data_IF_698124686971
#
_entry.id   IF_698124686971
#
_cell.length_a   1.000
_cell.length_b   1.000
_cell.length_c   1.000
_cell.angle_alpha   90.00
_cell.angle_beta   90.00
_cell.angle_gamma   90.00
#
_symmetry.space_group_name_H-M   'P 1'
#
loop_
_entity.id
_entity.type
_entity.pdbx_description
1 polymer ?
#
# COMPACT_ATOMS: atom_id res chain seq x y z
N UNK A 1 -12.26 -13.99 23.45
CA UNK A 1 -13.26 -13.75 22.00
C UNK A 1 -12.23 -14.40 21.73
N UNK A 2 -12.64 -15.33 19.49
CA UNK A 2 -12.05 -16.29 18.61
C UNK A 2 -11.12 -14.87 18.43
N UNK A 3 -9.40 -15.69 19.03
CA UNK A 3 -8.86 -15.28 17.61
C UNK A 3 -8.65 -14.85 16.16
N UNK A 4 -8.43 -13.90 15.63
CA UNK A 4 -8.87 -13.48 13.70
C UNK A 4 -8.70 -14.42 13.15
N UNK A 5 -6.97 -15.19 13.48
CA UNK A 5 -7.41 -16.84 12.64
C UNK A 5 -7.35 -17.87 13.35
N UNK A 6 -8.07 -18.89 13.46
CA UNK A 6 -8.21 -19.92 14.55
C UNK A 6 -7.06 -21.12 14.08
N UNK A 7 -6.94 -21.84 14.76
CA UNK A 7 -6.48 -23.11 14.94
C UNK A 7 -7.10 -23.74 14.55
N UNK A 8 -6.47 -24.16 12.98
CA UNK A 8 -7.68 -25.23 12.34
C UNK A 8 -7.13 -26.20 11.62
N UNK A 9 -7.07 -26.69 10.93
CA UNK A 9 -6.29 -27.95 9.80
C UNK A 9 -6.88 -26.85 8.27
N UNK A 10 -5.93 -26.28 7.49
CA UNK A 10 -5.39 -26.13 6.07
C UNK A 10 -4.89 -26.69 4.63
N UNK A 11 -5.31 -26.91 4.10
CA UNK A 11 -5.01 -27.91 2.78
C UNK A 11 -4.64 -27.26 1.48
N UNK A 12 -5.07 -25.39 1.60
CA UNK A 12 -4.77 -25.07 0.31
C UNK A 12 -3.37 -24.36 -0.13
N UNK A 13 -2.52 -25.06 -0.62
CA UNK A 13 -1.44 -24.61 -1.39
C UNK A 13 -1.50 -24.04 -2.49
N UNK A 14 -2.81 -23.56 -2.93
CA UNK A 14 -2.66 -22.38 -4.19
C UNK A 14 -2.15 -21.34 -3.89
N UNK A 15 -1.64 -20.52 -5.12
CA UNK A 15 -1.65 -19.29 -4.79
C UNK A 15 -2.70 -18.45 -4.60
N UNK A 16 -2.66 -16.84 -4.00
CA UNK A 16 -3.78 -16.33 -3.98
C UNK A 16 -4.11 -15.48 -5.12
N UNK A 17 -5.53 -15.56 -5.67
CA UNK A 17 -5.85 -14.99 -7.15
C UNK A 17 -6.16 -13.84 -6.95
N UNK A 18 -6.22 -13.52 -8.13
CA UNK A 18 -6.57 -12.02 -8.40
C UNK A 18 -7.89 -11.52 -7.84
N UNK A 19 -7.55 -10.19 -7.15
CA UNK A 19 -8.96 -10.41 -6.59
C UNK A 19 -9.73 -10.41 -5.07
N UNK A 20 -8.98 -11.72 -5.12
CA UNK A 20 -9.11 -12.48 -4.21
C UNK A 20 -9.39 -11.75 -2.64
N UNK A 21 -10.02 -11.75 -1.45
CA UNK A 21 -10.10 -11.45 -0.09
C UNK A 21 -8.85 -12.10 0.61
N UNK A 22 -8.41 -10.62 1.09
CA UNK A 22 -6.98 -10.85 1.83
C UNK A 22 -7.28 -11.64 3.17
N UNK A 23 -8.51 -12.04 3.68
CA UNK A 23 -8.16 -12.28 5.08
C UNK A 23 -8.37 -14.01 4.50
N UNK A 24 -9.45 -13.98 3.76
CA UNK A 24 -10.00 -15.28 3.25
C UNK A 24 -8.42 -16.09 2.79
N UNK A 25 -7.99 -15.54 2.27
CA UNK A 25 -6.60 -16.19 1.72
C UNK A 25 -5.82 -16.66 2.56
N UNK A 26 -5.44 -16.06 3.84
CA UNK A 26 -4.72 -16.26 4.94
C UNK A 26 -5.14 -16.64 5.89
N UNK A 27 -6.37 -17.14 5.65
CA UNK A 27 -7.39 -17.51 6.62
C UNK A 27 -7.38 -19.26 6.21
N UNK A 28 -7.43 -19.68 4.66
CA UNK A 28 -7.48 -20.57 4.34
C UNK A 28 -6.32 -21.27 3.49
N UNK A 29 -5.06 -21.04 3.58
CA UNK A 29 -3.90 -21.23 3.02
C UNK A 29 -3.08 -22.08 4.14
N UNK A 30 -2.47 -23.07 3.22
CA UNK A 30 -1.82 -24.16 4.54
C UNK A 30 -0.37 -23.99 4.22
N UNK A 31 0.35 -22.73 3.41
CA UNK A 31 1.69 -22.75 3.14
C UNK A 31 2.27 -21.95 4.19
N UNK A 32 3.75 -22.97 4.88
CA UNK A 32 4.12 -22.07 6.18
C UNK A 32 4.48 -21.15 6.81
N UNK A 33 4.65 -19.91 5.64
CA UNK A 33 4.62 -18.26 5.65
C UNK A 33 3.57 -17.73 6.12
N UNK A 34 2.24 -18.38 5.55
CA UNK A 34 1.20 -17.76 6.17
C UNK A 34 0.85 -18.50 7.49
N UNK A 35 1.24 -19.61 8.28
CA UNK A 35 1.66 -20.16 9.69
C UNK A 35 1.93 -19.17 10.39
N UNK A 36 3.21 -18.59 10.07
CA UNK A 36 3.86 -17.41 10.93
C UNK A 36 2.92 -15.71 10.92
N UNK A 37 2.49 -15.40 9.50
CA UNK A 37 1.80 -14.35 9.52
C UNK A 37 0.85 -14.61 10.14
N UNK A 38 0.03 -15.76 10.33
CA UNK A 38 -1.51 -15.67 10.79
C UNK A 38 -0.68 -15.77 12.66
N UNK A 39 0.40 -16.04 12.95
CA UNK A 39 0.68 -16.02 14.61
C UNK A 39 1.23 -14.76 15.04
N UNK A 40 1.92 -13.92 14.39
CA UNK A 40 2.16 -12.81 14.99
C UNK A 40 0.85 -11.86 14.43
N UNK A 41 0.25 -11.54 13.91
CA UNK A 41 -1.24 -10.84 13.62
C UNK A 41 -1.73 -11.19 14.66
N UNK A 42 -1.97 -12.99 14.96
CA UNK A 42 -2.63 -12.64 16.33
C UNK A 42 -2.11 -12.09 17.31
N UNK A 43 -0.94 -12.77 17.45
CA UNK A 43 0.02 -11.73 18.86
C UNK A 43 0.02 -10.52 18.96
N UNK A 44 -0.12 -9.29 17.75
CA UNK A 44 -0.06 -8.29 18.20
C UNK A 44 -1.52 -7.95 18.43
N UNK A 45 -2.88 -8.37 18.16
CA UNK A 45 -4.04 -8.44 18.09
C UNK A 45 -4.54 -8.58 19.47
N UNK A 46 -3.38 -9.40 19.87
CA UNK A 46 -3.54 -9.94 21.83
C UNK A 46 -3.25 -8.98 22.33
N UNK A 47 -2.67 -8.24 22.14
CA UNK A 47 -2.25 -6.59 22.65
C UNK A 47 -2.98 -5.41 23.35
N UNK A 48 -4.35 -5.77 22.42
CA UNK A 48 -5.37 -4.45 22.34
C UNK A 48 -5.94 -5.07 23.50
N UNK A 49 -6.91 -4.03 24.01
CA UNK A 49 -8.28 -4.19 24.87
C UNK A 49 -9.25 -5.03 23.93
N UNK A 50 -9.84 -5.86 24.89
CA UNK A 50 -10.64 -7.08 24.39
C UNK A 50 -11.76 -6.30 23.86
N UNK A 51 -12.40 -5.03 23.71
CA UNK A 51 -13.27 -4.28 23.28
C UNK A 51 -12.43 -4.15 21.71
N UNK A 52 -11.38 -3.76 21.79
CA UNK A 52 -10.75 -3.56 20.55
C UNK A 52 -10.85 -4.18 20.03
N UNK A 53 -10.12 -5.18 20.24
CA UNK A 53 -9.74 -6.59 19.48
C UNK A 53 -10.97 -7.05 18.68
N UNK A 54 -12.83 -7.21 19.55
CA UNK A 54 -13.65 -7.43 18.84
C UNK A 54 -13.64 -6.58 17.00
N UNK A 55 -13.26 -5.26 17.22
CA UNK A 55 -14.00 -4.56 16.05
C UNK A 55 -12.86 -4.61 15.32
N UNK A 56 -11.28 -4.35 15.49
CA UNK A 56 -10.36 -4.91 14.80
C UNK A 56 -10.80 -6.46 14.18
N UNK A 57 -10.61 -7.58 15.01
CA UNK A 57 -11.22 -8.54 13.97
C UNK A 57 -12.39 -8.52 13.13
N UNK A 58 -13.40 -8.17 13.15
CA UNK A 58 -14.44 -7.57 12.56
C UNK A 58 -14.12 -6.87 11.01
N UNK A 59 -13.29 -6.10 11.44
CA UNK A 59 -12.98 -4.99 10.29
C UNK A 59 -12.12 -6.22 9.38
N UNK A 60 -11.44 -6.84 9.88
CA UNK A 60 -10.14 -7.89 9.11
C UNK A 60 -11.18 -8.74 8.62
N UNK A 61 -11.96 -9.60 9.06
CA UNK A 61 -12.76 -10.32 8.10
C UNK A 61 -13.93 -10.08 7.51
N UNK A 62 -14.58 -8.57 7.66
CA UNK A 62 -15.68 -8.90 6.90
C UNK A 62 -15.13 -7.20 6.27
N UNK A 63 -13.94 -7.14 5.90
CA UNK A 63 -13.56 -5.42 5.51
C UNK A 63 -13.55 -5.86 3.96
N UNK A 64 -12.98 -4.84 2.77
CA UNK A 64 -12.99 -4.97 1.82
C UNK A 64 -11.23 -5.28 2.23
N UNK A 65 -10.33 -5.56 0.73
CA UNK A 65 -8.77 -5.65 0.95
C UNK A 65 -8.72 -4.33 0.96
N UNK A 66 -9.11 -3.59 0.97
CA UNK A 66 -8.55 -1.48 1.29
C UNK A 66 -8.88 -1.60 2.48
N UNK A 67 -10.22 -2.22 3.50
CA UNK A 67 -9.87 -2.05 5.05
C UNK A 67 -9.29 -2.96 5.68
N UNK A 68 -8.82 -4.32 4.95
CA UNK A 68 -8.08 -5.47 5.46
C UNK A 68 -6.53 -4.09 6.25
N UNK A 69 -6.11 -4.04 4.61
CA UNK A 69 -4.58 -2.89 4.91
C UNK A 69 -4.92 -1.99 5.46
N UNK A 70 -5.95 -1.12 5.51
CA UNK A 70 -6.22 0.10 6.37
C UNK A 70 -5.85 -0.55 8.06
N UNK A 71 -6.87 -1.92 8.50
CA UNK A 71 -6.73 -2.24 9.87
C UNK A 71 -5.30 -2.60 10.36
N UNK A 72 -5.01 -3.15 8.78
CA UNK A 72 -3.14 -3.88 9.78
C UNK A 72 -2.40 -2.64 9.58
N UNK A 73 -2.44 -1.23 9.11
CA UNK A 73 -1.60 -0.34 9.35
C UNK A 73 -1.65 -0.07 10.63
N UNK A 74 -2.61 0.15 11.00
CA UNK A 74 -3.23 0.18 12.55
C UNK A 74 -2.39 -0.34 13.90
N UNK A 75 -2.74 -1.99 13.27
CA UNK A 75 -2.60 -2.65 13.91
C UNK A 75 -0.84 -2.66 14.10
N UNK A 76 0.24 -2.55 12.92
CA UNK A 76 1.27 -2.52 12.41
C UNK A 76 1.99 -1.40 13.66
N UNK A 77 1.03 -0.14 13.33
CA UNK A 77 1.69 1.10 14.43
C UNK A 77 1.70 0.71 15.68
N UNK A 78 0.65 0.42 16.23
CA UNK A 78 0.21 0.05 17.21
C UNK A 78 1.71 -1.06 17.84
N UNK A 79 1.56 -2.21 17.41
CA UNK A 79 2.28 -2.89 17.82
C UNK A 79 4.62 -2.24 17.47
N UNK A 80 4.43 -1.71 16.56
CA UNK A 80 5.91 -1.16 16.55
C UNK A 80 6.06 -0.01 17.86
N UNK A 81 5.25 0.95 17.94
CA UNK A 81 5.02 1.49 19.29
C UNK A 81 5.35 0.74 20.29
N UNK A 82 4.77 -0.31 20.93
CA UNK A 82 4.54 -1.48 22.07
C UNK A 82 6.29 -2.18 21.95
N UNK A 83 6.66 -2.61 20.99
CA UNK A 83 8.24 -2.65 20.57
C UNK A 83 9.26 -1.96 21.06
N UNK A 84 8.57 -0.51 20.65
CA UNK A 84 9.83 0.40 21.06
C UNK A 84 9.73 0.83 23.05
N UNK A 85 8.49 -0.04 23.62
CA UNK A 85 8.69 -0.16 25.02
C UNK A 85 7.48 0.92 25.48
N UNK A 86 7.08 1.47 24.28
CA UNK A 86 5.99 2.71 24.40
C UNK A 86 4.79 2.37 25.28
N UNK A 87 3.80 2.92 26.44
CA UNK A 87 2.91 3.13 26.52
C UNK A 87 2.14 3.39 25.96
N UNK A 88 0.92 2.99 25.46
CA UNK A 88 -0.06 3.31 24.07
C UNK A 88 -1.83 3.71 24.92
N UNK A 89 -2.08 4.71 24.96
CA UNK A 89 -3.53 4.80 24.83
C UNK A 89 -4.43 4.68 23.86
N UNK A 90 -5.45 3.90 23.65
CA UNK A 90 -5.99 3.35 22.24
C UNK A 90 -7.26 3.94 22.11
N UNK A 91 -7.80 5.02 21.07
CA UNK A 91 -9.04 6.36 21.27
C UNK A 91 -9.18 7.11 22.34
N UNK A 92 -8.06 7.59 22.55
CA UNK A 92 -7.77 9.00 24.15
C UNK A 92 -8.62 9.86 23.60
N UNK A 93 -8.98 10.49 24.60
CA UNK A 93 -9.34 11.90 24.55
C UNK A 93 -8.33 13.14 24.28
N UNK A 94 -8.98 13.62 23.36
CA UNK A 94 -8.27 14.62 22.41
C UNK A 94 -9.26 16.12 23.00
N UNK A 95 -8.59 17.31 22.50
CA UNK A 95 -9.37 18.69 22.57
C UNK A 95 -10.61 18.48 21.83
N UNK A 96 -10.70 17.87 20.68
CA UNK A 96 -12.21 17.67 20.01
C UNK A 96 -12.99 16.93 20.94
N UNK A 97 -14.28 17.17 20.68
CA UNK A 97 -15.61 16.68 21.99
C UNK A 97 -15.86 15.54 21.66
N UNK A 98 -15.53 15.00 20.76
CA UNK A 98 -16.34 13.82 20.09
C UNK A 98 -15.43 12.45 19.16
N UNK A 99 -14.22 13.25 18.68
CA UNK A 99 -13.41 12.49 17.67
C UNK A 99 -12.34 12.42 18.83
N UNK A 100 -12.18 11.11 18.03
CA UNK A 100 -10.59 10.66 18.84
C UNK A 100 -9.46 9.88 17.69
N UNK A 101 -8.05 10.17 18.24
CA UNK A 101 -6.90 9.69 17.60
C UNK A 101 -6.80 8.70 17.67
N UNK A 102 -5.97 7.85 17.01
CA UNK A 102 -5.69 5.93 17.24
C UNK A 102 -4.97 5.93 18.68
N UNK A 103 -4.29 6.94 18.24
CA UNK A 103 -2.99 6.44 19.47
C UNK A 103 -2.95 8.03 20.94
N UNK A 104 -2.61 7.43 21.58
CA UNK A 104 -2.05 8.66 22.72
C UNK A 104 -0.59 7.77 22.97
N UNK A 105 0.77 8.02 23.17
CA UNK A 105 2.10 7.47 23.67
C UNK A 105 2.26 8.60 24.77
N UNK A 106 2.31 7.82 25.75
CA UNK A 106 2.37 7.86 27.03
C UNK A 106 3.89 7.80 27.65
N UNK A 107 4.51 8.88 28.13
CA UNK A 107 6.02 8.55 29.55
C UNK A 107 5.42 7.45 30.51
N UNK A 108 6.21 7.64 31.08
CA UNK A 108 6.43 6.71 32.63
C UNK A 108 5.29 7.05 33.41
N UNK A 109 5.16 8.44 33.81
CA UNK A 109 4.41 9.16 34.46
C UNK A 109 3.37 9.40 34.21
N UNK A 110 2.93 8.60 32.92
CA UNK A 110 1.32 8.81 32.08
C UNK A 110 0.77 10.16 31.58
N UNK A 111 2.38 10.75 31.33
CA UNK A 111 2.29 12.50 30.47
C UNK A 111 2.60 12.33 29.12
N UNK A 112 1.71 12.65 28.17
CA UNK A 112 1.31 12.64 26.94
C UNK A 112 2.53 13.22 25.85
N UNK A 113 3.12 12.24 25.84
CA UNK A 113 4.32 12.26 24.61
C UNK A 113 3.94 12.93 23.22
N UNK A 114 2.95 11.83 22.47
CA UNK A 114 2.80 12.04 21.15
C UNK A 114 1.15 11.69 21.02
N UNK A 115 0.64 12.47 20.46
CA UNK A 115 -0.71 11.95 19.44
C UNK A 115 -0.72 11.42 18.41
N UNK A 116 -0.78 10.09 17.61
CA UNK A 116 -0.89 9.17 16.37
C UNK A 116 -2.19 9.00 15.84
N UNK A 117 -2.10 9.41 14.81
CA UNK A 117 -3.41 9.08 13.93
C UNK A 117 -2.27 8.05 12.73
N UNK A 118 -3.36 6.93 12.45
CA UNK A 118 -3.40 5.98 11.12
C UNK A 118 -4.28 6.40 10.69
N UNK A 119 -4.14 6.65 9.02
CA UNK A 119 -5.02 7.36 8.23
C UNK A 119 -4.57 6.44 6.66
N UNK A 120 -5.24 6.03 5.69
CA UNK A 120 -4.97 5.83 4.10
C UNK A 120 -5.65 6.68 3.24
N UNK A 121 -5.30 6.95 1.96
CA UNK A 121 -5.79 6.68 0.47
C UNK A 121 -5.82 5.42 0.18
N UNK A 122 -7.05 5.84 -0.88
CA UNK A 122 -7.69 4.05 -0.96
C UNK A 122 -8.10 4.56 -2.35
N UNK A 123 -8.02 3.28 -2.99
CA UNK A 123 -8.68 3.26 -4.45
C UNK A 123 -10.01 4.01 -4.24
N UNK A 124 -10.90 4.58 -5.47
CA UNK A 124 -11.88 5.30 -5.39
C UNK A 124 -13.05 3.89 -6.10
N UNK A 125 -14.11 3.97 -5.55
CA UNK A 125 -15.22 3.05 -6.26
C UNK A 125 -15.14 2.84 -7.39
N UNK A 126 -15.23 3.39 -8.28
CA UNK A 126 -14.97 3.29 -9.79
C UNK A 126 -13.69 1.92 -9.81
N UNK A 127 -13.13 2.73 -9.53
CA UNK A 127 -11.57 1.82 -9.41
C UNK A 127 -12.14 0.73 -8.56
N UNK A 128 -12.28 0.36 -7.87
CA UNK A 128 -12.55 -1.26 -7.10
C UNK A 128 -13.66 -1.75 -7.83
N UNK A 129 -14.24 -1.11 -8.43
CA UNK A 129 -15.41 -2.14 -9.13
C UNK A 129 -14.61 -2.78 -10.18
N UNK A 130 -14.06 -1.73 -11.55
CA UNK A 130 -13.35 -1.68 -12.24
C UNK A 130 -12.02 -3.10 -12.13
N UNK A 131 -11.26 -2.73 -11.12
CA UNK A 131 -10.18 -3.99 -10.71
C UNK A 131 -11.11 -5.33 -10.26
N UNK A 132 -12.24 -5.38 -9.51
CA UNK A 132 -12.87 -6.62 -9.34
C UNK A 132 -13.20 -7.42 -10.61
N UNK A 133 -13.72 -6.68 -11.83
CA UNK A 133 -14.41 -7.13 -13.00
C UNK A 133 -13.02 -7.51 -13.88
N UNK A 134 -11.97 -7.09 -13.88
CA UNK A 134 -10.72 -7.56 -14.26
C UNK A 134 -10.26 -8.51 -13.90
N UNK A 135 -10.33 -8.88 -12.51
CA UNK A 135 -9.84 -9.94 -11.58
C UNK A 135 -10.65 -10.96 -11.92
N UNK A 136 -12.42 -10.97 -12.01
CA UNK A 136 -13.11 -12.12 -12.56
C UNK A 136 -12.56 -12.40 -14.38
N UNK A 137 -12.14 -11.71 -14.99
CA UNK A 137 -11.85 -11.82 -16.46
C UNK A 137 -10.13 -12.70 -16.26
N UNK A 138 -9.28 -11.88 -15.25
CA UNK A 138 -7.76 -12.57 -15.35
C UNK A 138 -8.04 -14.42 -14.84
N UNK A 139 -9.11 -14.13 -13.54
CA UNK A 139 -9.33 -15.87 -13.28
C UNK A 139 -9.87 -16.58 -13.98
N UNK A 140 -10.61 -16.23 -14.87
CA UNK A 140 -11.31 -17.03 -16.03
C UNK A 140 -10.51 -17.68 -16.84
N UNK A 141 -9.68 -16.50 -17.57
CA UNK A 141 -8.94 -16.75 -18.33
C UNK A 141 -7.58 -18.31 -17.78
N UNK A 142 -7.26 -17.71 -16.71
CA UNK A 142 -6.31 -18.84 -15.86
C UNK A 142 -7.02 -20.62 -15.92
N UNK A 143 -8.24 -20.58 -16.47
CA UNK A 143 -9.10 -21.84 -16.44
C UNK A 143 -9.19 -22.34 -18.08
N UNK A 144 -8.62 -21.71 -18.70
CA UNK A 144 -8.69 -21.58 -19.88
C UNK A 144 -7.57 -23.32 -20.23
N UNK A 145 -8.54 -24.19 -21.66
CA UNK A 145 -7.38 -25.00 -21.91
C UNK A 145 -7.07 -25.11 -23.33
N UNK A 146 -5.40 -24.81 -22.92
CA UNK A 146 -4.25 -24.37 -23.79
C UNK A 146 -3.69 -25.77 -24.29
N UNK A 147 -2.91 -26.42 -25.55
CA UNK A 147 -2.42 -27.25 -25.25
C UNK A 147 -0.89 -27.44 -24.87
N UNK A 148 -0.19 -28.68 -24.93
CA UNK A 148 0.90 -28.98 -24.08
C UNK A 148 2.22 -27.70 -24.44
N UNK A 149 2.69 -27.30 -23.30
CA UNK A 149 3.92 -26.54 -23.89
C UNK A 149 3.46 -25.29 -24.08
N UNK A 150 2.44 -24.82 -23.98
CA UNK A 150 1.68 -23.53 -24.46
C UNK A 150 1.18 -22.19 -22.72
N UNK A 151 1.57 -21.62 -22.88
CA UNK A 151 1.16 -20.64 -21.91
C UNK A 151 0.59 -19.24 -22.78
N UNK A 152 0.21 -18.15 -21.93
CA UNK A 152 -0.76 -16.98 -22.75
C UNK A 152 -0.06 -15.85 -21.54
N UNK A 153 0.57 -14.53 -22.40
CA UNK A 153 0.74 -13.39 -22.17
C UNK A 153 -0.83 -12.78 -21.99
N UNK A 154 -0.99 -11.47 -21.23
CA UNK A 154 -2.15 -11.21 -20.76
C UNK A 154 -2.46 -9.65 -20.89
N UNK A 155 -2.56 -8.77 -21.44
CA UNK A 155 -2.38 -7.14 -21.55
C UNK A 155 -4.57 -6.62 -21.37
N UNK A 156 -4.47 -5.67 -20.86
CA UNK A 156 -5.54 -4.77 -21.07
C UNK A 156 -5.27 -3.67 -22.16
N UNK A 157 -5.78 -3.57 -22.66
CA UNK A 157 -5.75 -2.48 -24.06
C UNK A 157 -7.32 -1.69 -23.56
N UNK A 158 -8.10 -1.61 -23.12
CA UNK A 158 -9.18 -1.13 -22.92
C UNK A 158 -10.03 -1.63 -21.52
N UNK A 159 -9.85 -1.05 -20.66
CA UNK A 159 -11.43 -1.62 -19.46
C UNK A 159 -12.45 -0.86 -19.60
N UNK A 160 -13.40 -1.92 -19.59
CA UNK A 160 -14.99 -1.94 -19.94
C UNK A 160 -15.71 -1.78 -18.54
N UNK A 161 -16.85 -0.86 -18.29
CA UNK A 161 -17.54 -1.10 -17.04
C UNK A 161 -18.40 -1.97 -16.87
N UNK A 162 -18.72 -2.85 -17.76
CA UNK A 162 -19.66 -4.03 -17.48
C UNK A 162 -19.17 -5.56 -17.26
N UNK A 163 -19.68 -6.29 -16.45
CA UNK A 163 -18.89 -7.77 -16.59
C UNK A 163 -19.53 -8.51 -17.69
N UNK A 164 -18.61 -9.10 -18.49
CA UNK A 164 -18.68 -9.67 -20.21
C UNK A 164 -18.55 -11.11 -19.63
N UNK A 165 -19.12 -11.48 -20.26
CA UNK A 165 -19.38 -13.45 -20.49
C UNK A 165 -18.24 -14.00 -20.41
N UNK A 166 -18.25 -14.30 -19.45
CA UNK A 166 -16.61 -15.02 -19.25
C UNK A 166 -16.67 -16.62 -19.86
N UNK A 167 -17.56 -17.21 -19.72
CA UNK A 167 -17.78 -18.68 -20.28
C UNK A 167 -17.87 -17.98 -21.95
N UNK A 168 -18.22 -17.38 -22.91
CA UNK A 168 -18.01 -16.97 -23.71
C UNK A 168 -16.16 -16.82 -24.31
N UNK A 169 -15.70 -15.84 -23.34
CA UNK A 169 -14.68 -15.35 -23.82
C UNK A 169 -13.50 -16.25 -23.69
N UNK A 170 -13.85 -17.52 -22.45
CA UNK A 170 -12.89 -18.89 -22.08
C UNK A 170 -13.05 -19.73 -23.45
N UNK A 171 -14.14 -19.96 -24.15
CA UNK A 171 -14.73 -21.00 -24.92
C UNK A 171 -13.80 -19.99 -26.74
N UNK A 172 -13.91 -18.63 -26.83
CA UNK A 172 -13.29 -18.11 -27.85
C UNK A 172 -11.71 -18.50 -27.50
N UNK A 173 -10.87 -18.03 -26.76
CA UNK A 173 -9.73 -18.63 -26.10
C UNK A 173 -9.48 -19.49 -26.60
N UNK A 174 -9.78 -20.76 -25.87
CA UNK A 174 -9.73 -22.04 -26.41
C UNK A 174 -9.55 -22.43 -27.52
N UNK A 175 -10.77 -21.95 -28.45
CA UNK A 175 -11.01 -22.46 -29.58
C UNK A 175 -9.64 -21.84 -31.07
N UNK A 176 -9.30 -20.37 -29.98
CA UNK A 176 -7.93 -19.96 -30.61
C UNK A 176 -6.51 -20.62 -30.47
N UNK A 177 -6.58 -20.96 -29.17
CA UNK A 177 -5.40 -21.76 -28.62
C UNK A 177 -4.81 -22.89 -29.41
N UNK A 178 -6.18 -23.73 -29.79
CA UNK A 178 -6.42 -24.88 -30.89
C UNK A 178 -6.34 -24.52 -32.15
N UNK A 179 -6.37 -23.69 -32.68
CA UNK A 179 -5.98 -23.46 -33.85
C UNK A 179 -4.57 -22.79 -33.87
N UNK A 180 -3.80 -21.81 -32.94
CA UNK A 180 -2.47 -21.11 -33.38
C UNK A 180 -1.35 -22.15 -32.78
N UNK A 181 -1.89 -22.65 -31.59
CA UNK A 181 -0.63 -23.81 -31.10
C UNK A 181 0.02 -24.32 -31.71
N UNK A 182 0.74 -24.48 -32.80
CA UNK A 182 1.43 -25.38 -34.16
C UNK A 182 2.66 -26.06 -33.17
N UNK A 183 4.08 -26.73 -33.94
CA UNK A 183 4.75 -26.85 -33.74
C UNK A 183 6.29 -26.02 -33.75
N UNK A 184 5.77 -24.86 -33.87
CA UNK A 184 6.74 -23.61 -34.10
C UNK A 184 6.57 -22.53 -33.15
N UNK A 185 7.00 -23.22 -31.67
CA UNK A 185 7.10 -22.30 -30.73
C UNK A 185 7.69 -21.06 -30.34
N UNK A 186 8.42 -20.80 -31.73
CA UNK A 186 9.01 -19.02 -31.94
C UNK A 186 8.32 -18.12 -32.33
N UNK A 187 6.96 -19.20 -32.85
CA UNK A 187 5.42 -17.79 -33.85
C UNK A 187 4.86 -18.15 -32.50
N UNK A 188 4.60 -16.37 -32.06
CA UNK A 188 4.20 -16.14 -30.85
C UNK A 188 2.65 -15.48 -31.13
N UNK A 189 1.56 -15.64 -31.95
CA UNK A 189 0.53 -15.38 -32.19
C UNK A 189 -0.35 -14.12 -30.81
N UNK A 190 -0.43 -13.43 -31.47
CA UNK A 190 -1.29 -12.14 -30.67
C UNK A 190 -2.65 -12.16 -31.15
N UNK A 191 -3.90 -11.48 -30.53
CA UNK A 191 -4.74 -11.51 -30.65
C UNK A 191 -5.70 -10.60 -29.62
N UNK A 192 -6.27 -9.25 -29.86
CA UNK A 192 -7.00 -8.86 -29.24
C UNK A 192 -8.52 -10.19 -29.10
N UNK A 193 -8.95 -9.89 -27.72
CA UNK A 193 -10.92 -10.08 -27.82
C UNK A 193 -11.38 -8.92 -27.32
N UNK A 194 -12.25 -8.83 -27.85
CA UNK A 194 -13.41 -8.26 -27.59
C UNK A 194 -14.59 -8.68 -26.93
N UNK A 195 -14.49 -8.29 -25.39
CA UNK A 195 -15.44 -8.78 -24.31
C UNK A 195 -16.41 -7.44 -24.11
N UNK A 196 -17.42 -7.86 -24.76
CA UNK A 196 -18.35 -6.83 -24.63
C UNK A 196 -17.92 -4.92 -24.59
N UNK A 197 -17.51 -4.54 -23.88
CA UNK A 197 -16.80 -3.24 -23.89
C UNK A 197 -15.32 -3.25 -23.54
N UNK A 198 -15.03 -4.39 -23.32
CA UNK A 198 -13.64 -4.55 -22.61
C UNK A 198 -12.62 -5.01 -24.15
N UNK A 199 -11.13 -4.62 -24.34
CA UNK A 199 -10.61 -5.41 -24.96
C UNK A 199 -9.30 -6.16 -24.43
N UNK A 200 -8.98 -7.44 -24.45
CA UNK A 200 -8.09 -8.18 -24.05
C UNK A 200 -7.09 -8.65 -25.04
N UNK A 201 -5.73 -7.92 -24.34
CA UNK A 201 -4.84 -8.57 -26.24
C UNK A 201 -4.01 -9.76 -25.05
N UNK A 202 -4.14 -11.37 -25.98
CA UNK A 202 -3.53 -12.17 -25.41
C UNK A 202 -2.27 -12.77 -26.39
N UNK A 203 -1.10 -12.75 -25.69
CA UNK A 203 -0.42 -13.81 -26.68
C UNK A 203 0.29 -15.15 -26.29
N UNK A 204 0.20 -16.25 -27.38
CA UNK A 204 0.41 -17.33 -27.01
C UNK A 204 1.97 -17.47 -26.66
N UNK A 205 2.64 -18.08 -25.98
CA UNK A 205 3.79 -18.44 -25.84
C UNK A 205 4.27 -19.89 -26.24
N UNK A 206 4.56 -20.75 -26.71
CA UNK A 206 5.50 -21.87 -26.82
C UNK A 206 6.99 -22.24 -25.90
N UNK A 207 7.16 -23.39 -25.85
CA UNK A 207 8.58 -23.73 -25.46
C UNK A 207 8.62 -24.40 -24.32
N UNK A 208 7.10 -24.17 -23.35
CA UNK A 208 7.09 -24.86 -22.02
C UNK A 208 7.00 -26.16 -21.93
N UNK A 209 7.51 -26.98 -21.06
CA UNK A 209 7.30 -28.56 -20.83
C UNK A 209 5.97 -29.03 -20.91
N UNK A 210 6.27 -29.78 -22.04
CA UNK A 210 4.92 -30.86 -22.57
C UNK A 210 4.45 -31.55 -21.29
N UNK A 211 5.62 -32.12 -20.90
CA UNK A 211 4.91 -33.08 -19.68
C UNK A 211 4.56 -32.75 -18.38
N UNK A 212 4.62 -31.25 -17.62
CA UNK A 212 4.62 -30.42 -17.02
C UNK A 212 3.20 -30.13 -16.97
N UNK A 213 2.09 -30.17 -16.12
CA UNK A 213 0.71 -29.47 -15.82
C UNK A 213 1.28 -28.20 -15.32
N UNK A 214 0.77 -27.32 -16.07
CA UNK A 214 1.13 -25.88 -15.21
C UNK A 214 -0.61 -25.24 -15.20
N UNK A 215 -0.75 -25.44 -13.68
CA UNK A 215 -1.87 -24.83 -12.54
C UNK A 215 -2.00 -23.18 -13.34
N UNK A 216 -1.18 -22.50 -13.87
CA UNK A 216 -1.34 -21.20 -14.38
C UNK A 216 -1.30 -21.20 -15.73
N UNK A 217 -2.13 -20.65 -16.60
CA UNK A 217 -2.10 -20.42 -17.86
C UNK A 217 -1.17 -18.58 -18.68
N UNK A 218 -1.32 -18.04 -17.49
CA UNK A 218 -0.76 -16.93 -17.81
C UNK A 218 0.71 -16.55 -17.39
N UNK A 219 1.78 -16.67 -17.69
CA UNK A 219 2.74 -16.33 -17.68
C UNK A 219 3.72 -15.08 -17.37
N UNK A 220 2.52 -14.39 -17.86
CA UNK A 220 3.01 -12.91 -18.18
C UNK A 220 1.57 -11.87 -18.30
N UNK A 221 1.92 -10.77 -17.23
CA UNK A 221 0.41 -10.02 -17.13
C UNK A 221 1.16 -8.78 -17.34
N UNK A 222 0.80 -7.65 -18.13
CA UNK A 222 0.54 -5.89 -18.17
C UNK A 222 -0.73 -5.90 -17.93
N UNK A 223 -1.18 -5.23 -16.56
CA UNK A 223 -2.33 -4.85 -16.42
C UNK A 223 -2.10 -2.85 -16.38
N UNK A 224 -2.93 -2.57 -17.54
CA UNK A 224 -2.58 -1.07 -18.16
C UNK A 224 -1.38 -0.07 -17.08
N UNK A 225 -1.68 1.00 -17.95
CA UNK A 225 -0.62 2.12 -17.35
C UNK A 225 -1.70 2.75 -16.67
N UNK A 226 -1.51 3.34 -15.53
CA UNK A 226 -2.22 4.22 -14.38
C UNK A 226 -1.26 5.83 -14.36
N UNK A 227 -2.06 6.76 -14.54
CA UNK A 227 -1.53 8.15 -14.02
C UNK A 227 -1.73 8.32 -12.37
N UNK A 228 -1.17 8.35 -11.58
CA UNK A 228 -1.17 8.24 -10.69
C UNK A 228 -0.28 9.70 -9.95
N UNK A 229 -1.25 10.30 -8.49
CA UNK A 229 -0.37 11.42 -7.92
C UNK A 229 -0.31 11.59 -6.55
N UNK A 230 0.25 10.32 -6.07
CA UNK A 230 0.32 10.18 -4.78
C UNK A 230 0.70 10.95 -3.44
N UNK A 231 1.69 11.99 -4.49
CA UNK A 231 1.74 13.29 -3.29
C UNK A 231 0.19 13.92 -2.90
N UNK A 232 -0.57 14.36 -4.25
CA UNK A 232 -2.02 14.45 -3.80
C UNK A 232 -2.90 14.09 -2.61
N UNK A 233 -2.82 12.77 -3.12
CA UNK A 233 -3.43 11.95 -2.43
C UNK A 233 -3.04 11.88 -1.22
N UNK A 234 -1.88 11.82 -0.73
CA UNK A 234 -1.29 12.12 0.97
C UNK A 234 -1.69 13.36 0.94
N UNK A 235 -1.83 14.36 0.64
CA UNK A 235 -1.77 15.63 1.14
C UNK A 235 -3.52 15.89 1.44
N UNK A 236 -4.21 15.38 0.55
CA UNK A 236 -5.44 14.99 1.11
C UNK A 236 -6.18 14.48 2.33
N UNK A 237 -5.23 13.55 2.51
CA UNK A 237 -5.15 12.69 3.70
C UNK A 237 -4.61 13.48 5.09
N UNK A 238 -3.84 14.59 4.98
CA UNK A 238 -3.08 15.10 6.12
C UNK A 238 -4.48 16.11 6.13
N UNK A 239 -4.70 16.65 5.24
CA UNK A 239 -5.61 17.58 5.19
C UNK A 239 -7.31 17.50 6.24
N UNK A 240 -7.50 16.46 5.56
CA UNK A 240 -8.22 15.71 6.70
C UNK A 240 -8.40 15.67 8.12
N UNK A 241 -7.38 14.96 8.27
CA UNK A 241 -6.51 14.75 9.79
C UNK A 241 -5.93 15.78 10.58
N UNK A 242 -5.11 16.71 10.29
CA UNK A 242 -4.20 17.71 10.42
C UNK A 242 -4.86 18.39 11.32
N UNK A 243 -6.23 19.38 11.43
CA UNK A 243 -7.19 19.60 11.95
C UNK A 243 -8.59 19.14 12.62
N UNK A 244 -8.57 17.74 12.21
CA UNK A 244 -9.43 16.76 12.64
C UNK A 244 -9.39 17.15 14.23
N UNK A 245 -8.81 16.97 14.97
CA UNK A 245 -8.50 16.75 16.65
C UNK A 245 -8.24 17.62 17.56
N UNK A 246 -8.35 18.83 16.46
CA UNK A 246 -7.51 20.30 17.46
C UNK A 246 -6.57 19.87 18.10
N UNK A 247 -5.84 19.33 18.19
CA UNK A 247 -4.66 18.72 18.63
C UNK A 247 -3.57 20.32 18.42
N UNK A 248 -3.43 21.28 19.07
CA UNK A 248 -1.94 22.04 19.33
C UNK A 248 -0.89 22.41 20.45
N UNK A 249 -1.04 21.51 21.14
CA UNK A 249 -0.29 21.83 22.55
C UNK A 249 0.75 20.62 22.52
N UNK A 250 0.32 19.55 21.85
CA UNK A 250 0.95 17.94 22.11
C UNK A 250 2.02 17.99 20.78
N UNK A 251 2.86 16.75 20.56
CA UNK A 251 3.14 16.33 19.35
C UNK A 251 2.41 15.48 18.46
N UNK A 252 2.13 16.29 17.37
CA UNK A 252 0.85 15.23 16.61
C UNK A 252 1.70 14.76 14.92
N UNK A 253 1.59 12.96 15.77
CA UNK A 253 2.30 12.07 14.04
C UNK A 253 1.20 11.66 13.46
N UNK A 254 1.32 11.95 12.35
CA UNK A 254 0.42 11.05 11.13
C UNK A 254 1.03 10.25 10.55
N UNK A 255 0.24 8.82 10.71
CA UNK A 255 0.73 7.95 10.03
C UNK A 255 -0.40 7.51 8.04
N UNK A 256 0.12 7.99 7.45
CA UNK A 256 -0.53 7.54 6.15
C UNK A 256 0.00 6.37 5.02
N UNK A 257 -1.25 5.23 5.16
CA UNK A 257 -0.86 3.88 4.34
C UNK A 257 -1.24 3.93 3.52
N UNK A 258 -0.81 3.85 2.15
CA UNK A 258 -1.29 3.76 0.64
C UNK A 258 -2.04 2.54 0.27
N UNK A 259 -3.17 2.27 0.40
CA UNK A 259 -3.64 1.32 0.17
C UNK A 259 -4.40 1.27 -1.11
N UNK A 260 -3.85 2.01 -2.38
CA UNK A 260 -3.97 2.18 -3.59
C UNK A 260 -3.39 1.62 -4.45
N UNK A 261 -2.30 1.21 -3.96
CA UNK A 261 -0.65 0.74 -4.55
C UNK A 261 -0.22 2.05 -5.66
N UNK A 262 -0.59 2.94 -5.37
CA UNK A 262 -0.46 4.63 -6.09
C UNK A 262 1.43 4.94 -6.13
N UNK A 263 2.24 4.58 -5.52
CA UNK A 263 3.30 4.77 -5.26
C UNK A 263 4.44 4.08 -5.67
N UNK A 264 4.70 4.34 -6.80
CA UNK A 264 5.98 3.55 -7.59
C UNK A 264 6.95 3.33 -6.63
N UNK A 265 7.51 2.56 -6.21
CA UNK A 265 8.69 2.62 -5.28
C UNK A 265 10.01 3.06 -5.48
N UNK A 266 10.90 2.95 -3.97
CA UNK A 266 12.64 2.87 -4.28
C UNK A 266 12.63 4.83 -3.90
N UNK A 267 12.79 5.63 -4.69
CA UNK A 267 13.31 7.10 -4.74
C UNK A 267 11.82 7.84 -4.67
N UNK A 268 10.66 6.95 -5.38
CA UNK A 268 9.52 7.82 -5.77
C UNK A 268 8.37 7.78 -4.68
N UNK A 269 9.17 7.10 -3.26
CA UNK A 269 8.83 7.04 -1.79
C UNK A 269 8.84 8.55 -1.24
N UNK A 270 10.41 8.77 -1.19
CA UNK A 270 10.56 9.89 -0.72
C UNK A 270 10.36 11.42 -1.60
N UNK A 271 9.99 10.83 -2.68
CA UNK A 271 9.60 11.93 -3.54
C UNK A 271 8.24 12.27 -3.61
N UNK A 272 7.00 11.23 -3.13
CA UNK A 272 5.96 11.65 -2.44
C UNK A 272 5.61 12.08 -1.60
N UNK A 273 6.12 11.79 -0.32
CA UNK A 273 6.37 12.27 0.13
C UNK A 273 6.40 14.17 0.27
N UNK A 274 7.51 14.26 -0.23
CA UNK A 274 8.27 15.56 -0.48
C UNK A 274 7.48 16.53 -0.63
N UNK A 275 6.75 16.26 -2.10
CA UNK A 275 6.09 16.64 -2.98
C UNK A 275 4.62 17.07 -2.07
N UNK A 276 4.26 16.24 -1.48
CA UNK A 276 2.76 16.47 -0.58
C UNK A 276 3.00 17.30 0.30
N UNK A 277 4.34 17.01 1.11
CA UNK A 277 4.53 18.36 2.62
C UNK A 277 5.40 19.44 2.00
N UNK A 278 5.98 19.94 1.22
CA UNK A 278 6.94 21.03 1.08
C UNK A 278 6.64 21.48 -0.66
N UNK A 279 5.40 21.02 -1.28
CA UNK A 279 5.01 21.45 -2.95
C UNK A 279 5.59 20.07 -3.52
N UNK A 280 4.79 20.71 -4.91
CA UNK A 280 5.19 19.82 -6.16
C UNK A 280 6.33 21.13 -6.50
N UNK A 281 6.99 20.01 -7.51
CA UNK A 281 8.41 20.38 -7.89
C UNK A 281 7.96 21.61 -9.59
N UNK A 282 8.60 22.87 -9.36
CA UNK A 282 8.32 23.45 -10.62
C UNK A 282 9.64 24.03 -11.10
N UNK A 283 9.85 24.77 -12.45
CA UNK A 283 11.14 25.44 -12.92
C UNK A 283 10.62 26.41 -13.34
N UNK A 284 11.16 27.66 -12.55
CA UNK A 284 10.83 29.10 -12.88
C UNK A 284 11.81 29.55 -13.81
N UNK A 285 11.39 30.36 -14.79
CA UNK A 285 12.15 31.05 -16.36
C UNK A 285 12.39 32.51 -15.62
N UNK A 286 13.40 32.85 -15.27
CA UNK A 286 13.62 33.98 -15.40
C UNK A 286 14.34 34.76 -16.54
N UNK A 287 13.67 35.61 -17.61
CA UNK A 287 14.37 35.88 -18.75
C UNK A 287 15.86 37.24 -18.51
N UNK A 288 16.35 36.83 -19.38
CA UNK A 288 18.05 37.81 -18.66
C UNK A 288 17.78 38.97 -20.01
N UNK A 289 18.37 40.03 -19.60
CA UNK A 289 18.56 41.41 -20.28
C UNK A 289 18.67 41.02 -22.24
N UNK A 290 19.14 40.15 -22.38
CA UNK A 290 19.39 39.74 -23.70
C UNK A 290 19.06 38.86 -24.57
N UNK A 291 17.31 38.67 -23.83
CA UNK A 291 16.49 37.59 -24.01
C UNK A 291 16.69 36.52 -23.89
N UNK A 292 17.79 35.92 -23.59
CA UNK A 292 18.10 34.49 -22.96
C UNK A 292 17.28 34.24 -21.36
N UNK A 293 17.38 33.08 -20.69
CA UNK A 293 16.07 32.45 -19.94
C UNK A 293 17.29 31.46 -19.04
N UNK A 294 17.22 32.49 -17.81
CA UNK A 294 17.60 31.56 -16.69
C UNK A 294 16.51 30.50 -16.20
N UNK A 295 16.85 29.27 -16.03
CA UNK A 295 16.31 28.02 -15.22
C UNK A 295 16.38 27.97 -13.93
N UNK A 296 15.66 28.50 -12.74
CA UNK A 296 15.94 27.98 -11.22
C UNK A 296 14.77 26.81 -11.04
N UNK A 297 15.22 25.75 -10.35
CA UNK A 297 14.01 24.49 -9.48
C UNK A 297 13.87 25.31 -8.04
N UNK A 298 12.47 24.79 -8.44
CA UNK A 298 11.81 25.31 -7.26
C UNK A 298 10.43 24.36 -6.66
N UNK A 299 9.39 24.93 -5.97
CA UNK A 299 8.32 24.29 -5.65
C UNK A 299 7.24 25.06 -5.49
N UNK A 300 6.06 24.83 -5.84
CA UNK A 300 5.10 25.53 -5.83
C UNK A 300 4.42 25.83 -4.36
N UNK A 301 3.88 26.86 -3.96
CA UNK A 301 3.39 26.99 -2.43
C UNK A 301 2.02 25.91 -2.28
N UNK A 302 2.14 24.91 -2.79
CA UNK A 302 1.02 23.75 -2.38
C UNK A 302 1.00 22.68 -1.63
N UNK A 303 2.45 23.01 -0.81
CA UNK A 303 2.70 21.84 0.67
C UNK A 303 1.75 21.89 1.44
N UNK A 304 1.98 20.68 2.21
CA UNK A 304 1.00 20.76 3.53
C UNK A 304 1.33 21.57 4.39
N UNK A 305 3.01 21.51 4.65
CA UNK A 305 3.79 22.49 5.85
C UNK A 305 3.96 23.73 5.02
N UNK A 306 3.58 23.79 3.87
CA UNK A 306 4.25 25.37 3.01
C UNK A 306 5.41 24.91 3.18
N UNK A 307 6.39 27.01 2.94
CA UNK A 307 7.97 26.51 3.21
C UNK A 307 7.96 27.83 3.86
N UNK A 308 9.46 28.26 4.20
CA UNK A 308 9.92 29.11 5.09
C UNK A 308 9.36 30.70 4.18
N UNK A 309 9.08 31.50 5.87
CA UNK A 309 8.20 32.31 5.52
C UNK A 309 6.55 32.29 5.25
N UNK A 310 6.12 31.16 5.16
CA UNK A 310 4.76 30.89 5.18
C UNK A 310 4.73 29.16 5.36
N UNK A 311 4.92 29.30 6.64
CA UNK A 311 4.73 27.72 7.15
C UNK A 311 3.11 27.54 7.22
N UNK A 312 2.48 26.22 7.24
CA UNK A 312 1.16 25.44 7.75
C UNK A 312 1.29 24.30 8.23
N UNK A 313 0.04 24.48 8.66
CA UNK A 313 0.01 23.21 9.49
C UNK A 313 0.99 22.56 10.69
N UNK A 314 1.55 23.86 11.36
CA UNK A 314 2.63 24.03 12.22
C UNK A 314 2.04 22.60 13.55
N UNK A 315 1.01 22.78 13.94
CA UNK A 315 0.29 21.39 15.17
C UNK A 315 0.81 20.34 14.70
N UNK A 316 0.72 19.74 13.66
CA UNK A 316 1.51 18.40 12.63
C UNK A 316 3.01 18.53 13.05
N UNK A 317 3.82 17.71 13.87
CA UNK A 317 5.25 17.34 14.18
C UNK A 317 5.84 16.79 12.96
N UNK A 318 5.16 15.63 12.99
CA UNK A 318 5.79 14.54 12.08
C UNK A 318 4.75 13.36 11.20
N UNK A 319 4.94 13.16 9.83
CA UNK A 319 4.40 12.41 9.14
C UNK A 319 4.99 11.35 8.18
N UNK A 320 4.12 9.92 8.87
CA UNK A 320 4.81 9.14 8.15
C UNK A 320 4.46 8.48 7.11
N UNK A 321 4.74 8.15 5.96
CA UNK A 321 4.29 7.68 4.41
C UNK A 321 4.29 5.78 4.69
N UNK A 322 3.53 5.01 4.85
CA UNK A 322 3.60 3.61 4.76
C UNK A 322 3.02 3.07 3.75
N UNK A 323 3.79 2.66 2.39
CA UNK A 323 3.49 2.47 0.86
C UNK A 323 2.76 1.27 0.96
N UNK A 324 3.40 0.43 1.80
CA UNK A 324 2.53 -1.00 1.78
C UNK A 324 2.15 -1.34 3.21
N UNK A 325 1.00 -1.35 3.34
CA UNK A 325 0.85 -1.63 4.82
C UNK A 325 0.66 -3.53 4.84
N UNK A 326 0.84 -4.30 4.16
CA UNK A 326 1.34 -5.57 4.00
C UNK A 326 2.64 -6.12 4.74
N UNK A 327 2.63 -6.30 5.27
CA UNK A 327 4.47 -6.84 6.26
C UNK A 327 5.30 -7.50 5.26
N UNK A 328 4.47 -7.89 4.19
CA UNK A 328 5.42 -8.93 3.46
C UNK A 328 6.68 -8.37 2.29
N UNK A 329 6.69 -7.37 2.53
CA UNK A 329 7.43 -6.28 1.64
C UNK A 329 8.60 -5.66 3.00
N UNK A 330 8.18 -5.82 4.07
CA UNK A 330 9.44 -4.63 5.15
C UNK A 330 10.41 -5.12 5.26
N UNK A 331 11.31 -6.30 4.82
CA UNK A 331 12.67 -6.48 4.41
C UNK A 331 13.47 -5.96 3.35
N UNK A 332 12.37 -5.41 2.63
CA UNK A 332 12.67 -4.37 1.22
C UNK A 332 12.94 -3.16 1.24
N UNK A 333 14.00 -3.03 0.74
CA UNK A 333 14.47 -1.47 1.08
C UNK A 333 13.41 -0.47 0.51
N UNK A 334 13.01 -1.16 -0.62
CA UNK A 334 12.19 -0.45 -1.60
C UNK A 334 10.75 0.01 -0.89
N UNK A 335 10.38 -0.31 -0.49
CA UNK A 335 8.79 -0.72 0.99
C UNK A 335 9.07 0.07 2.39
N UNK A 336 10.00 0.14 2.62
CA UNK A 336 9.93 1.17 4.36
C UNK A 336 9.07 2.28 4.01
N UNK A 337 8.77 2.13 5.30
CA UNK A 337 8.02 3.53 5.84
C UNK A 337 8.98 4.42 5.54
N UNK A 338 8.58 5.69 5.56
CA UNK A 338 9.66 6.78 5.71
C UNK A 338 8.90 7.83 6.72
N UNK A 339 9.77 8.40 7.32
CA UNK A 339 9.05 9.59 8.20
C UNK A 339 9.87 11.09 7.98
N UNK A 340 9.13 12.01 7.86
CA UNK A 340 9.57 13.33 7.34
C UNK A 340 9.00 13.72 9.00
N UNK A 341 9.87 14.91 9.61
CA UNK A 341 9.66 15.74 10.78
C UNK A 341 9.50 17.17 10.21
N UNK A 342 8.33 18.18 10.80
CA UNK A 342 8.19 19.40 10.13
C UNK A 342 8.85 20.36 10.59
N UNK A 343 9.81 21.07 9.92
CA UNK A 343 10.57 21.94 10.32
C UNK A 343 10.13 23.00 10.72
N UNK A 344 8.63 23.32 10.94
CA UNK A 344 8.10 24.84 11.16
C UNK A 344 7.12 24.35 12.43
N UNK A 345 7.05 22.95 13.02
CA UNK A 345 6.65 22.37 14.01
C UNK A 345 6.19 23.49 15.14
N UNK A 346 5.27 22.96 15.90
CA UNK A 346 5.05 24.04 17.17
C UNK A 346 5.34 23.29 18.50
N UNK A 347 5.10 21.74 18.54
CA UNK A 347 5.68 20.75 19.51
C UNK A 347 6.45 20.13 18.76
N UNK A 348 7.28 19.78 19.07
CA UNK A 348 8.77 19.09 18.58
C UNK A 348 8.40 17.38 18.94
N UNK A 349 8.39 16.53 17.67
CA UNK A 349 7.87 14.83 18.17
C UNK A 349 9.72 14.04 18.24
N UNK A 350 9.94 13.47 19.54
CA UNK A 350 11.01 12.97 19.51
C UNK A 350 11.38 12.22 18.74
N UNK A 351 12.40 11.87 18.22
CA UNK A 351 12.87 10.75 17.35
C UNK A 351 12.81 9.88 17.71
N UNK A 352 12.90 9.55 18.77
CA UNK A 352 12.64 7.98 19.57
C UNK A 352 11.52 7.99 19.55
N UNK A 353 10.34 8.25 19.51
CA UNK A 353 9.04 7.81 19.32
C UNK A 353 8.66 6.59 18.31
N UNK A 354 9.45 6.97 17.03
CA UNK A 354 8.87 6.08 16.10
C UNK A 354 10.35 6.37 14.98
N UNK A 355 11.37 5.10 15.36
CA UNK A 355 12.97 5.56 14.69
C UNK A 355 13.41 5.53 13.28
N UNK A 356 12.00 6.15 12.26
CA UNK A 356 11.76 5.13 11.02
C UNK A 356 13.04 6.05 10.38
N UNK A 357 13.69 5.56 9.14
CA UNK A 357 14.63 6.28 7.97
C UNK A 357 13.46 7.14 7.53
N UNK A 358 14.28 8.48 7.12
CA UNK A 358 13.32 9.91 6.81
C UNK A 358 14.11 10.53 6.46
N UNK A 359 13.38 12.19 6.40
CA UNK A 359 13.70 13.17 5.70
C UNK A 359 13.29 14.69 6.88
N UNK A 360 14.34 15.10 6.67
CA UNK A 360 14.21 16.65 7.61
C UNK A 360 14.59 17.53 6.47
N UNK A 361 14.45 18.82 6.34
CA UNK A 361 14.82 19.99 6.09
C UNK A 361 16.19 20.69 6.97
N UNK A 362 17.18 20.94 6.14
CA UNK A 362 17.99 21.64 7.00
C UNK A 362 18.02 22.89 7.04
N UNK A 363 19.01 23.32 7.47
CA UNK A 363 18.94 25.19 7.64
C UNK A 363 19.25 26.01 6.14
N UNK A 364 19.19 25.59 5.41
CA UNK A 364 19.62 25.83 3.79
C UNK A 364 18.23 25.81 2.91
N UNK A 365 17.43 24.97 3.88
CA UNK A 365 15.91 24.11 3.19
C UNK A 365 16.24 22.99 2.44
N UNK A 366 17.20 22.32 2.22
CA UNK A 366 17.80 21.32 1.25
C UNK A 366 17.19 20.23 1.86
N UNK A 367 16.70 19.38 1.69
CA UNK A 367 16.36 17.85 1.68
C UNK A 367 17.49 16.87 2.35
N UNK A 368 17.75 16.60 3.63
CA UNK A 368 18.64 15.53 4.38
C UNK A 368 18.44 14.50 5.13
N UNK A 369 18.27 13.03 4.01
CA UNK A 369 18.55 11.67 4.67
C UNK A 369 18.97 11.52 5.88
N UNK A 370 17.51 10.91 6.45
CA UNK A 370 18.15 10.57 8.21
C UNK A 370 18.22 9.08 7.93
N UNK A 371 19.38 8.46 9.13
CA UNK A 371 19.01 7.25 9.53
C UNK A 371 17.93 7.12 9.59
N UNK A 372 17.82 5.72 10.35
CA UNK A 372 16.54 5.09 11.50
C UNK A 372 17.00 3.62 11.36
N UNK A 373 15.68 2.74 11.84
CA UNK A 373 15.61 1.52 12.04
C UNK A 373 14.12 1.46 11.27
N UNK A 374 14.61 -0.01 10.13
CA UNK A 374 13.70 -0.53 9.67
C UNK A 374 12.35 -0.77 10.49
N UNK A 375 11.31 -0.75 9.64
CA UNK A 375 9.86 -1.36 10.65
C UNK A 375 9.81 -3.18 10.56
N UNK A 376 10.50 -3.85 10.06
CA UNK A 376 10.53 -4.73 10.18
C UNK A 376 11.28 -5.47 11.76
N UNK A 377 12.57 -4.15 11.61
CA UNK A 377 13.46 -4.69 12.56
C UNK A 377 12.60 -3.99 14.07
N UNK A 378 12.21 -3.17 14.42
CA UNK A 378 11.36 -2.67 15.18
C UNK A 378 10.17 -3.55 15.44
N UNK A 379 9.81 -4.21 14.65
CA UNK A 379 8.21 -5.33 14.38
C UNK A 379 8.98 -6.53 15.10
N UNK A 380 10.11 -6.76 15.04
CA UNK A 380 11.21 -7.78 15.36
C UNK A 380 10.47 -9.17 14.71
N UNK A 381 10.18 -8.79 12.84
CA UNK A 381 10.33 -9.90 11.79
C UNK A 381 11.22 -10.44 11.69
N UNK A 382 11.17 -11.78 11.27
CA UNK A 382 12.50 -12.59 10.97
C UNK A 382 13.39 -11.80 9.98
N UNK A 383 15.16 -12.16 9.66
CA UNK A 383 15.41 -11.35 8.90
C UNK A 383 15.28 -12.08 7.39
N UNK A 384 15.36 -13.43 7.42
CA UNK A 384 14.59 -13.98 6.20
C UNK A 384 12.56 -13.88 6.22
N UNK A 385 12.25 -12.77 5.48
CA UNK A 385 11.25 -12.33 5.48
C UNK A 385 10.50 -11.85 4.00
N UNK A 386 9.77 -12.31 3.52
CA UNK A 386 8.76 -14.07 3.75
C UNK A 386 9.60 -14.58 3.79
N UNK A 387 9.14 -15.71 5.15
CA UNK A 387 10.24 -16.88 5.20
C UNK A 387 9.82 -17.79 3.54
N UNK A 388 11.14 -18.90 3.70
CA UNK A 388 10.78 -19.82 2.05
C UNK A 388 9.31 -20.94 2.46
N UNK A 389 8.98 -21.32 1.46
CA UNK A 389 7.78 -22.52 1.88
C UNK A 389 8.50 -23.65 2.67
#
# INVERSE_FOLDING_TARGET
>A
MPALFEDKKRDRTSPKKAGEDDFAFYDSSARKPFALYRQLVNGWLAEFPQTEQADLVKRLRGGSNVQYQATMAEIVVHAALRRLGHNVEIHPFCPHPTRRPDFLVKDANGGPLAFVEVTTFGPDLETVGRDNREAAIYNALETVKLPAGWLMGYSVEKHGKSSPSLGKLRSEVEAWGAQECGDNVQHMPSRIFDATDWKIELTLHGGYDKEKLYERKIAAAMSGVRSVAPHLDLRQALEIKGQRYRISETPYLIVVADCKGSIPVGDHVADALIDALFGSPCVHFRRRPDGGFDTENDRTNDGYWGRHGAPRNRNVSAVVIFPEPNLWKLRDERWQPLIAYNPFEANPLSRGLLPLPGYDLDSEAEYVRKGGTQLADILELPAAWPPDD
#
